data_IF_805925389061
#
_entry.id   IF_805925389061
#
_cell.length_a   1.000
_cell.length_b   1.000
_cell.length_c   1.000
_cell.angle_alpha   90.00
_cell.angle_beta   90.00
_cell.angle_gamma   90.00
#
_symmetry.space_group_name_H-M   'P 1'
#
loop_
_entity.id
_entity.type
_entity.pdbx_description
1 polymer ?
#
# COMPACT_ATOMS: atom_id res chain seq x y z
N UNK A 1 -17.84 6.46 -15.50
CA UNK A 1 -16.10 6.55 -15.32
C UNK A 1 -16.77 6.42 -13.75
N UNK A 2 -16.18 5.29 -13.17
CA UNK A 2 -15.97 4.92 -11.72
C UNK A 2 -15.44 5.94 -11.01
N UNK A 3 -16.08 6.45 -10.42
CA UNK A 3 -15.79 7.87 -9.07
C UNK A 3 -14.64 6.46 -7.90
N UNK A 4 -13.06 6.76 -7.92
CA UNK A 4 -12.10 7.00 -7.11
C UNK A 4 -12.51 6.99 -6.03
N UNK A 5 -11.95 5.15 -4.68
CA UNK A 5 -12.83 5.69 -3.34
C UNK A 5 -11.93 6.60 -2.63
N UNK A 6 -10.98 7.35 -3.37
CA UNK A 6 -10.28 8.34 -3.01
C UNK A 6 -10.22 9.24 -4.29
N UNK A 7 -10.49 10.27 -3.91
CA UNK A 7 -10.24 12.08 -4.56
C UNK A 7 -10.18 13.16 -4.01
N UNK A 8 -8.75 13.79 -3.73
CA UNK A 8 -7.38 13.20 -4.50
C UNK A 8 -6.93 12.07 -3.45
N UNK A 9 -6.16 11.02 -4.58
CA UNK A 9 -5.40 9.56 -3.49
C UNK A 9 -4.05 10.10 -2.68
N UNK A 10 -3.96 10.33 -1.54
CA UNK A 10 -2.61 10.62 -0.76
C UNK A 10 -1.47 10.32 -1.00
N UNK A 11 -0.21 11.17 -1.22
CA UNK A 11 0.84 11.14 -1.83
C UNK A 11 1.88 9.70 -1.15
N UNK A 12 1.16 9.85 0.20
CA UNK A 12 2.05 8.88 0.64
C UNK A 12 0.99 7.31 1.46
N UNK A 13 1.81 6.39 1.05
CA UNK A 13 1.06 5.17 1.20
C UNK A 13 1.62 4.03 2.34
N UNK A 14 1.67 4.42 3.78
CA UNK A 14 2.41 3.52 4.30
C UNK A 14 2.13 1.99 4.40
N UNK A 15 3.04 1.06 4.31
CA UNK A 15 2.71 -0.13 4.36
C UNK A 15 3.46 -0.92 5.92
N UNK A 16 2.35 -1.43 6.65
CA UNK A 16 2.45 -1.90 8.04
C UNK A 16 3.12 -3.56 8.16
N UNK A 17 4.11 -3.75 7.62
CA UNK A 17 4.62 -5.25 7.61
C UNK A 17 4.54 -6.01 9.36
N UNK A 18 3.76 -6.80 8.89
CA UNK A 18 3.43 -7.43 10.40
C UNK A 18 5.20 -7.81 11.19
N UNK A 19 6.42 -7.83 9.96
CA UNK A 19 7.90 -8.07 10.36
C UNK A 19 8.30 -6.70 11.67
N UNK A 20 7.62 -5.38 11.38
CA UNK A 20 7.57 -4.47 12.39
C UNK A 20 7.00 -4.40 13.48
N UNK A 21 6.00 -5.18 13.48
CA UNK A 21 5.18 -5.41 15.46
C UNK A 21 6.11 -6.22 16.23
N UNK A 22 6.12 -6.16 17.32
CA UNK A 22 6.61 -7.05 18.64
C UNK A 22 6.16 -8.40 18.62
N UNK A 23 6.63 -9.10 18.98
CA UNK A 23 6.03 -11.00 19.65
C UNK A 23 5.76 -10.00 20.93
N UNK A 24 6.43 -9.01 21.96
CA UNK A 24 5.23 -9.22 22.89
C UNK A 24 5.11 -7.32 23.34
N UNK A 25 3.77 -7.42 23.68
CA UNK A 25 3.26 -6.12 24.16
C UNK A 25 2.36 -5.67 22.68
N UNK A 26 2.16 -7.08 21.37
CA UNK A 26 1.59 -6.91 20.32
C UNK A 26 0.07 -5.94 20.16
N UNK A 27 -0.54 -6.32 20.79
CA UNK A 27 -1.97 -5.46 21.24
C UNK A 27 -1.60 -4.14 21.38
N UNK A 28 -1.21 -4.05 22.46
CA UNK A 28 -0.70 -2.50 23.24
C UNK A 28 -0.02 -1.55 21.99
N UNK A 29 1.06 -2.08 21.57
CA UNK A 29 1.91 -1.68 20.29
C UNK A 29 0.96 -1.15 18.90
N UNK A 30 -0.10 -1.97 18.84
CA UNK A 30 -0.86 -1.58 17.16
C UNK A 30 -1.89 -0.84 17.85
N UNK A 31 -2.78 -0.84 19.26
CA UNK A 31 -3.33 0.35 19.41
C UNK A 31 -3.03 1.88 19.69
N UNK A 32 -1.53 1.63 19.98
CA UNK A 32 -1.12 2.98 19.95
C UNK A 32 -0.19 3.57 18.75
N UNK A 33 0.21 2.98 18.21
CA UNK A 33 0.35 2.90 16.81
C UNK A 33 -0.63 3.13 15.74
N UNK A 34 -1.56 2.91 16.05
CA UNK A 34 -3.17 2.92 14.91
C UNK A 34 -3.58 4.29 15.67
N UNK A 35 -3.84 4.70 16.97
CA UNK A 35 -4.33 6.15 17.34
C UNK A 35 -3.09 7.32 17.22
N UNK A 36 -1.94 6.90 16.52
CA UNK A 36 -0.88 8.19 16.76
C UNK A 36 -0.74 8.04 14.98
N UNK A 37 -0.59 6.57 14.20
CA UNK A 37 -1.37 7.40 12.60
C UNK A 37 -2.63 7.96 12.11
N UNK A 38 -3.54 7.89 12.78
CA UNK A 38 -4.85 8.65 12.77
C UNK A 38 -4.14 10.39 13.15
N UNK A 39 -3.71 10.39 14.16
CA UNK A 39 -4.05 11.78 14.45
C UNK A 39 -2.37 12.63 13.65
N UNK A 40 -1.35 11.79 13.22
CA UNK A 40 -0.56 12.25 12.42
C UNK A 40 -1.74 12.29 10.83
N UNK A 41 -2.69 12.38 10.86
CA UNK A 41 -3.08 12.31 9.38
C UNK A 41 -3.53 11.00 8.00
N UNK A 42 -2.67 9.92 8.57
CA UNK A 42 -2.84 9.22 7.73
C UNK A 42 -4.46 8.94 7.24
N UNK A 43 -4.29 8.44 5.81
CA UNK A 43 -5.64 8.23 5.23
C UNK A 43 -5.78 6.92 4.63
N UNK A 44 -5.15 6.15 4.23
CA UNK A 44 -4.56 4.80 3.74
C UNK A 44 -3.26 4.12 4.25
N UNK A 45 -3.25 3.09 4.83
CA UNK A 45 -2.80 2.19 5.30
C UNK A 45 -2.89 0.68 4.81
N UNK A 46 -1.74 -0.05 4.37
CA UNK A 46 -2.08 -1.74 3.84
C UNK A 46 -1.31 -2.37 5.22
N UNK A 47 -2.20 -2.89 6.02
CA UNK A 47 -1.83 -4.20 6.67
C UNK A 47 -0.85 -5.51 5.80
N UNK A 48 0.07 -6.31 6.32
CA UNK A 48 0.82 -7.25 5.16
C UNK A 48 1.10 -8.10 6.21
N UNK A 49 0.63 -9.14 6.11
CA UNK A 49 1.17 -10.52 6.79
C UNK A 49 1.49 -11.46 6.29
N UNK A 50 3.08 -11.82 6.18
CA UNK A 50 3.21 -12.95 5.68
C UNK A 50 3.75 -14.47 6.55
N UNK A 51 3.28 -14.52 7.87
CA UNK A 51 4.00 -15.24 8.75
C UNK A 51 3.04 -16.80 8.58
N UNK A 52 1.84 -16.65 7.55
CA UNK A 52 0.91 -17.54 7.40
C UNK A 52 -0.41 -18.23 8.49
N UNK A 53 0.24 -17.55 9.55
CA UNK A 53 -0.71 -17.49 10.88
C UNK A 53 -2.12 -16.91 10.70
N UNK A 54 -3.61 -17.21 10.03
CA UNK A 54 -3.98 -16.21 9.71
C UNK A 54 -5.13 -15.90 11.13
N UNK A 55 -5.26 -16.89 12.61
CA UNK A 55 -5.53 -16.26 13.33
C UNK A 55 -4.73 -15.07 14.50
N UNK A 56 -3.15 -14.64 13.60
CA UNK A 56 -2.97 -13.76 14.09
C UNK A 56 -2.93 -12.16 13.17
N UNK A 57 -3.05 -12.72 11.86
CA UNK A 57 -3.79 -12.29 11.13
C UNK A 57 -5.25 -11.20 11.16
N UNK A 58 -5.85 -11.88 11.94
CA UNK A 58 -7.10 -11.63 12.03
C UNK A 58 -7.26 -10.72 14.19
N UNK A 59 -6.65 -11.22 14.21
CA UNK A 59 -5.98 -10.64 16.30
C UNK A 59 -5.58 -8.89 15.74
N UNK A 60 -4.57 -8.57 14.66
CA UNK A 60 -4.12 -7.78 14.27
C UNK A 60 -4.71 -6.94 13.81
N UNK A 61 -5.67 -7.60 12.73
CA UNK A 61 -6.92 -6.67 11.69
C UNK A 61 -7.94 -6.05 12.69
N UNK A 62 -8.37 -6.68 13.92
CA UNK A 62 -9.54 -6.17 14.35
C UNK A 62 -9.12 -5.04 15.45
N UNK A 63 -7.62 -5.24 15.85
CA UNK A 63 -6.96 -4.49 16.68
C UNK A 63 -6.97 -3.00 15.79
N UNK A 64 -6.60 -2.80 14.74
CA UNK A 64 -5.94 -1.86 13.41
C UNK A 64 -7.41 -1.49 13.21
N UNK A 65 -8.14 -1.83 12.87
CA UNK A 65 -10.01 -1.24 12.14
C UNK A 65 -10.11 -0.82 13.31
N UNK A 66 -9.86 -1.23 15.24
CA UNK A 66 -10.83 -0.67 16.43
C UNK A 66 -9.84 0.96 16.33
N UNK A 67 -8.73 0.95 16.06
CA UNK A 67 -7.63 1.92 15.99
C UNK A 67 -7.41 3.02 14.66
N UNK A 68 -7.73 2.64 13.93
CA UNK A 68 -7.90 3.41 12.76
C UNK A 68 -9.53 3.51 12.37
N UNK A 69 -10.03 4.25 11.97
CA UNK A 69 -11.55 4.73 11.98
C UNK A 69 -12.04 4.51 10.83
N UNK A 70 -12.89 3.72 10.28
CA UNK A 70 -13.36 3.61 8.99
C UNK A 70 -13.18 5.05 7.96
N UNK A 71 -14.21 6.09 8.72
CA UNK A 71 -14.47 6.91 8.15
C UNK A 71 -12.94 7.95 7.84
N UNK A 72 -12.07 7.65 8.67
CA UNK A 72 -10.77 8.78 8.34
C UNK A 72 -9.68 8.12 7.70
N UNK A 73 -9.62 6.78 7.66
CA UNK A 73 -8.41 5.80 7.31
C UNK A 73 -9.16 4.66 6.41
N UNK A 74 -8.43 4.01 5.40
CA UNK A 74 -9.09 3.39 4.04
C UNK A 74 -7.95 2.12 4.85
N UNK A 75 -8.38 0.45 5.06
CA UNK A 75 -7.07 -0.37 5.53
C UNK A 75 -7.48 -1.00 3.99
N UNK A 76 -6.24 -1.98 4.18
CA UNK A 76 -6.08 -2.62 2.80
C UNK A 76 -5.20 -3.63 3.29
N UNK A 77 -5.47 -5.03 2.88
CA UNK A 77 -4.91 -6.16 3.23
C UNK A 77 -4.40 -6.61 2.20
N UNK A 78 -2.83 -7.37 2.33
CA UNK A 78 -2.22 -7.48 1.45
C UNK A 78 -2.38 -8.99 1.48
N UNK A 79 -2.70 -9.61 -0.23
CA UNK A 79 -3.17 -10.90 -0.14
C UNK A 79 -4.96 -10.81 -0.40
N UNK A 80 -4.98 -11.68 1.19
CA UNK A 80 -6.05 -12.54 1.39
C UNK A 80 -7.68 -11.75 1.38
N UNK A 81 -7.70 -11.24 0.39
CA UNK A 81 -8.88 -10.56 -0.16
C UNK A 81 -9.85 -11.56 0.56
N UNK A 82 -10.19 -12.71 0.92
CA UNK A 82 -11.38 -13.48 0.98
C UNK A 82 -11.73 -13.22 2.25
N UNK A 83 -10.78 -12.42 3.39
CA UNK A 83 -10.93 -12.07 4.58
C UNK A 83 -11.25 -10.88 4.69
N UNK A 84 -11.86 -9.94 3.94
CA UNK A 84 -12.11 -8.37 3.54
C UNK A 84 -13.36 -8.00 4.26
N UNK A 85 -14.29 -8.92 4.35
CA UNK A 85 -15.54 -8.68 4.66
C UNK A 85 -15.37 -8.99 6.22
N UNK A 86 -14.79 -10.15 6.45
CA UNK A 86 -14.79 -10.37 8.24
C UNK A 86 -13.58 -9.64 8.95
N UNK A 87 -12.95 -9.11 8.10
CA UNK A 87 -12.45 -8.14 9.44
C UNK A 87 -12.50 -6.56 8.78
N UNK A 88 -13.45 -6.15 8.28
CA UNK A 88 -14.38 -4.64 8.29
C UNK A 88 -12.78 -3.88 7.22
N UNK A 89 -12.32 -4.34 6.71
CA UNK A 89 -11.14 -3.50 5.58
C UNK A 89 -12.04 -2.76 4.32
N UNK A 90 -10.99 -1.92 3.88
CA UNK A 90 -11.94 -0.74 2.79
C UNK A 90 -11.45 -1.57 1.64
N UNK A 91 -10.65 -2.77 1.88
CA UNK A 91 -9.97 -3.35 0.81
C UNK A 91 -8.88 -4.19 0.31
N UNK A 92 -8.65 -4.54 -0.60
CA UNK A 92 -7.36 -5.63 -0.86
C UNK A 92 -6.08 -5.01 -1.92
N UNK A 93 -4.88 -5.57 -1.81
CA UNK A 93 -3.87 -5.61 -2.41
C UNK A 93 -3.60 -6.92 -3.02
N UNK A 94 -3.66 -7.29 -4.22
CA UNK A 94 -3.93 -8.54 -4.79
C UNK A 94 -2.87 -8.45 -6.08
N UNK A 95 -2.07 -9.73 -5.66
CA UNK A 95 -0.86 -9.89 -6.48
C UNK A 95 -0.65 -11.52 -7.25
N UNK A 96 -0.32 -10.99 -8.58
CA UNK A 96 -0.71 -12.71 -9.57
C UNK A 96 -0.28 -14.20 -8.95
N UNK A 97 0.01 -14.48 -7.67
CA UNK A 97 0.27 -15.77 -6.48
C UNK A 97 -1.08 -15.68 -6.26
N UNK A 98 -2.06 -14.81 -6.33
CA UNK A 98 -3.11 -14.80 -5.25
C UNK A 98 -4.65 -15.06 -5.95
N UNK A 99 -5.20 -14.50 -5.91
CA UNK A 99 -6.23 -13.69 -6.64
C UNK A 99 -6.42 -12.40 -7.46
N UNK A 100 -6.70 -12.56 -8.84
CA UNK A 100 -6.49 -11.81 -9.65
C UNK A 100 -7.30 -10.59 -9.53
N UNK A 101 -7.20 -9.49 -10.08
CA UNK A 101 -8.00 -8.01 -9.64
C UNK A 101 -9.50 -8.75 -10.44
N UNK A 102 -9.83 -9.38 -11.20
CA UNK A 102 -11.22 -9.37 -11.12
C UNK A 102 -12.09 -10.32 -10.46
N UNK A 103 -11.27 -11.53 -10.17
CA UNK A 103 -12.07 -12.26 -9.29
C UNK A 103 -11.85 -11.43 -8.30
N UNK A 104 -11.18 -10.82 -7.83
CA UNK A 104 -11.22 -9.73 -6.16
C UNK A 104 -12.54 -8.78 -6.28
N UNK A 105 -12.89 -8.24 -7.62
CA UNK A 105 -13.80 -7.30 -7.26
C UNK A 105 -14.96 -8.08 -7.54
N UNK A 106 -15.10 -9.80 -8.52
CA UNK A 106 -16.28 -10.10 -8.20
C UNK A 106 -16.54 -10.47 -6.33
N UNK A 107 -15.63 -11.16 -6.00
CA UNK A 107 -15.90 -11.58 -4.37
C UNK A 107 -15.88 -10.00 -3.61
N UNK A 108 -15.61 -8.98 -3.79
CA UNK A 108 -15.72 -7.86 -2.78
C UNK A 108 -16.45 -6.61 -3.39
N UNK A 109 -17.08 -6.79 -4.32
CA UNK A 109 -18.00 -5.88 -5.09
C UNK A 109 -17.56 -4.54 -5.37
N UNK A 110 -18.63 -3.45 -6.13
CA UNK A 110 -18.08 -2.31 -6.59
C UNK A 110 -17.07 -1.52 -5.75
N UNK A 111 -17.30 -1.37 -4.27
CA UNK A 111 -16.97 -0.13 -3.12
C UNK A 111 -15.80 -0.45 -2.57
N UNK A 112 -15.40 -1.52 -3.24
CA UNK A 112 -14.33 -2.01 -2.19
C UNK A 112 -12.96 -1.27 -3.47
N UNK A 113 -11.71 -1.25 -2.28
CA UNK A 113 -10.40 -0.54 -3.18
C UNK A 113 -9.80 -2.20 -3.33
N UNK A 114 -9.26 -2.39 -5.03
CA UNK A 114 -8.31 -2.87 -5.28
C UNK A 114 -6.99 -2.68 -5.40
N UNK A 115 -6.10 -3.10 -5.45
CA UNK A 115 -4.55 -2.64 -5.93
C UNK A 115 -4.23 -3.81 -6.54
N UNK A 116 -2.97 -3.93 -7.30
CA UNK A 116 -2.17 -4.76 -7.94
C UNK A 116 -1.11 -4.67 -8.49
N UNK A 117 -0.33 -5.43 -8.40
CA UNK A 117 1.11 -5.14 -9.20
C UNK A 117 0.80 -4.92 -10.66
N UNK A 118 1.32 -3.75 -10.95
CA UNK A 118 0.67 -3.35 -12.43
C UNK A 118 2.29 -3.40 -13.73
N UNK A 119 3.50 -3.48 -13.05
CA UNK A 119 4.65 -3.63 -14.07
C UNK A 119 6.26 -3.49 -13.03
N UNK A 120 6.79 -3.33 -13.65
CA UNK A 120 8.30 -3.34 -13.46
C UNK A 120 9.34 -3.18 -13.91
N UNK A 121 10.78 -4.07 -14.55
CA UNK A 121 11.35 -3.73 -15.27
C UNK A 121 11.32 -4.35 -16.78
N UNK A 122 10.26 -5.32 -17.43
CA UNK A 122 9.81 -5.68 -18.52
C UNK A 122 8.58 -4.80 -19.16
N UNK A 123 8.12 -3.43 -18.46
CA UNK A 123 6.92 -3.12 -18.94
C UNK A 123 5.19 -2.70 -17.46
N UNK A 124 4.64 -2.27 -18.25
CA UNK A 124 3.00 -2.78 -17.94
C UNK A 124 3.11 -4.51 -17.49
N UNK A 125 2.32 -4.55 -16.78
CA UNK A 125 1.84 -6.19 -17.62
C UNK A 125 0.76 -6.16 -18.65
N UNK A 126 1.16 -7.19 -19.68
CA UNK A 126 -0.30 -6.98 -20.42
C UNK A 126 -1.76 -7.38 -20.13
N UNK A 127 -2.53 -5.78 -20.21
CA UNK A 127 -3.92 -6.34 -20.20
C UNK A 127 -4.50 -5.87 -18.69
N UNK A 128 -3.25 -5.75 -18.05
CA UNK A 128 -3.65 -5.25 -16.33
C UNK A 128 -4.16 -3.43 -16.63
N UNK A 129 -3.92 -2.84 -17.37
CA UNK A 129 -4.91 -1.52 -16.98
C UNK A 129 -6.15 -1.75 -17.44
N UNK A 130 -6.49 -2.78 -17.80
CA UNK A 130 -7.97 -3.05 -18.27
C UNK A 130 -8.47 -3.73 -17.18
N UNK A 131 -7.95 -4.31 -16.12
CA UNK A 131 -8.39 -5.29 -15.24
C UNK A 131 -9.17 -4.11 -14.05
N UNK A 132 -10.15 -4.94 -13.24
CA UNK A 132 -11.26 -3.74 -12.40
C UNK A 132 -10.81 -3.43 -10.48
N UNK A 133 -9.14 -3.30 -11.26
CA UNK A 133 -8.13 -2.46 -9.91
C UNK A 133 -8.44 -1.25 -10.14
N UNK A 134 -8.09 -0.76 -8.79
CA UNK A 134 -8.20 0.79 -8.46
C UNK A 134 -6.75 1.85 -8.40
N UNK A 135 -6.03 0.81 -8.23
CA UNK A 135 -4.56 1.22 -8.60
C UNK A 135 -3.49 0.23 -8.74
N UNK A 136 -2.23 0.50 -9.49
CA UNK A 136 -1.26 -0.08 -9.75
C UNK A 136 -0.07 0.30 -9.28
N UNK A 137 0.68 -1.03 -8.47
CA UNK A 137 1.54 -0.59 -7.78
C UNK A 137 2.71 -0.93 -9.03
N UNK A 138 4.09 0.11 -9.23
CA UNK A 138 5.22 -0.28 -10.12
C UNK A 138 6.37 -0.43 -9.92
N UNK A 139 7.54 -1.65 -9.70
CA UNK A 139 8.86 -1.30 -8.89
C UNK A 139 9.07 -2.81 -9.09
N UNK A 140 10.35 -2.75 -8.24
CA UNK A 140 10.39 -2.16 -7.02
C UNK A 140 11.49 -0.76 -8.16
N UNK A 141 11.47 0.07 -7.27
CA UNK A 141 11.95 1.08 -7.69
C UNK A 141 13.79 1.25 -7.22
N UNK A 142 13.85 0.65 -6.04
CA UNK A 142 14.83 0.81 -5.54
C UNK A 142 15.56 -0.38 -4.66
N UNK A 143 16.31 -0.89 -4.10
CA UNK A 143 16.90 -1.96 -3.38
C UNK A 143 15.87 -1.96 -2.02
N UNK A 144 15.76 -2.89 -1.64
CA UNK A 144 14.31 -2.63 -0.69
C UNK A 144 15.03 -3.90 0.28
N UNK A 145 14.69 -4.05 2.03
CA UNK A 145 15.34 -5.10 2.92
C UNK A 145 13.47 -5.76 3.13
N UNK A 146 13.05 -5.28 3.62
CA UNK A 146 11.19 -5.66 3.88
C UNK A 146 10.48 -6.79 3.19
N UNK A 147 10.77 -6.58 1.21
CA UNK A 147 9.72 -7.54 0.79
C UNK A 147 11.66 -8.49 -0.57
N UNK A 148 12.20 -9.32 0.14
CA UNK A 148 13.08 -9.49 -0.65
C UNK A 148 12.55 -10.22 -2.00
N UNK A 149 13.00 -9.70 -3.47
CA UNK A 149 12.79 -10.08 -4.71
C UNK A 149 14.29 -10.36 -5.69
N UNK A 150 13.91 -11.28 -6.30
CA UNK A 150 15.19 -10.68 -7.49
C UNK A 150 15.02 -10.13 -8.71
N UNK A 151 13.90 -9.36 -8.69
CA UNK A 151 13.15 -8.51 -9.91
C UNK A 151 14.05 -7.68 -10.27
N UNK A 152 14.51 -7.04 -11.50
CA UNK A 152 15.35 -6.02 -11.59
C UNK A 152 14.71 -4.54 -11.15
N UNK A 153 15.64 -3.62 -10.57
CA UNK A 153 15.34 -2.36 -10.15
C UNK A 153 14.83 -1.22 -11.44
N UNK A 154 13.71 -0.60 -11.18
CA UNK A 154 13.43 0.59 -12.31
C UNK A 154 14.05 1.89 -12.49
N UNK A 155 14.45 2.05 -11.07
CA UNK A 155 14.99 3.44 -10.71
C UNK A 155 13.69 4.68 -11.10
N UNK A 156 13.98 6.02 -11.53
CA UNK A 156 13.07 7.05 -11.60
C UNK A 156 12.89 7.04 -13.01
N UNK A 157 14.00 6.21 -13.79
CA UNK A 157 13.63 6.61 -15.67
C UNK A 157 12.56 5.55 -15.85
N UNK A 158 12.89 3.92 -15.01
CA UNK A 158 11.56 3.19 -14.98
C UNK A 158 9.98 3.73 -14.40
N UNK A 159 9.84 4.46 -13.58
CA UNK A 159 8.98 5.02 -13.21
C UNK A 159 8.30 6.56 -14.34
N UNK A 160 9.18 6.63 -14.96
CA UNK A 160 8.74 7.93 -16.46
C UNK A 160 8.52 6.59 -17.08
N UNK A 161 9.09 5.97 -17.57
CA UNK A 161 8.89 4.60 -18.85
C UNK A 161 7.02 3.98 -19.03
N UNK A 162 6.97 3.58 -17.40
CA UNK A 162 5.88 2.85 -17.22
C UNK A 162 4.49 4.01 -16.80
N UNK A 163 4.94 5.35 -16.44
CA UNK A 163 3.70 6.54 -16.70
C UNK A 163 3.75 6.76 -17.88
N UNK A 164 4.26 6.64 -19.04
CA UNK A 164 4.15 6.82 -20.47
C UNK A 164 3.31 5.68 -20.63
N UNK A 165 3.56 4.63 -20.67
CA UNK A 165 3.10 2.99 -21.20
C UNK A 165 1.59 3.11 -20.35
N UNK A 166 1.31 3.77 -19.33
CA UNK A 166 -0.04 3.52 -18.88
C UNK A 166 -0.67 5.00 -18.75
N UNK A 167 -0.18 5.79 -19.48
CA UNK A 167 -1.02 6.84 -19.62
C UNK A 167 -1.21 7.82 -18.48
N UNK A 168 -2.13 9.20 -18.61
CA UNK A 168 -2.30 9.80 -17.56
C UNK A 168 -3.08 9.57 -16.34
N UNK A 169 -4.10 8.31 -16.65
CA UNK A 169 -5.44 8.11 -16.25
C UNK A 169 -5.14 6.94 -15.06
N UNK A 170 -4.35 6.43 -14.84
CA UNK A 170 -4.27 4.89 -14.20
C UNK A 170 -3.74 5.41 -12.57
N UNK A 171 -4.11 5.20 -11.33
CA UNK A 171 -3.43 5.51 -10.12
C UNK A 171 -2.16 4.22 -10.01
N UNK A 172 -0.84 4.82 -10.33
CA UNK A 172 0.84 4.27 -10.08
C UNK A 172 0.94 4.44 -8.84
N UNK A 173 1.21 3.54 -7.90
CA UNK A 173 1.98 3.40 -6.57
C UNK A 173 3.56 3.22 -7.03
N UNK A 174 4.40 3.75 -6.85
CA UNK A 174 5.95 3.60 -6.63
C UNK A 174 5.97 2.83 -5.51
N UNK A 175 6.63 1.66 -5.57
CA UNK A 175 7.31 0.89 -4.59
C UNK A 175 8.70 0.32 -4.39
N UNK A 176 8.83 0.35 -3.46
CA UNK A 176 10.56 -0.74 -3.29
C UNK A 176 11.87 0.22 -2.99
N UNK A 177 11.99 0.43 -1.84
CA UNK A 177 13.31 1.38 -1.22
C UNK A 177 13.21 3.00 -1.25
N UNK A 178 11.72 3.24 -1.48
CA UNK A 178 11.68 4.94 -1.37
C UNK A 178 11.82 5.26 -0.13
N UNK A 179 12.68 6.32 -0.18
CA UNK A 179 12.79 7.01 0.69
C UNK A 179 12.68 8.35 0.99
N UNK A 180 12.37 9.56 2.16
CA UNK A 180 12.01 10.96 1.82
C UNK A 180 12.41 11.34 0.95
N UNK A 181 14.09 11.33 0.55
CA UNK A 181 15.04 11.81 -0.38
C UNK A 181 14.35 11.88 -1.64
N UNK A 182 13.88 10.45 -1.55
CA UNK A 182 13.71 10.26 -3.24
C UNK A 182 11.99 10.00 -3.00
N UNK A 183 11.26 10.31 -2.81
CA UNK A 183 9.88 10.47 -2.51
C UNK A 183 9.18 11.54 -3.80
N UNK A 184 9.85 12.87 -3.54
CA UNK A 184 9.32 13.72 -4.33
C UNK A 184 9.75 13.58 -5.97
N UNK A 185 10.24 13.12 -6.14
CA UNK A 185 11.40 12.59 -7.63
C UNK A 185 10.26 11.69 -7.96
N UNK A 186 10.01 10.33 -6.91
CA UNK A 186 9.42 9.40 -7.84
C UNK A 186 7.77 9.94 -8.15
N UNK A 187 7.67 11.32 -7.28
CA UNK A 187 6.22 11.56 -7.82
C UNK A 187 6.14 12.51 -9.02
N UNK A 188 7.34 13.09 -9.17
CA UNK A 188 7.62 14.26 -10.18
C UNK A 188 8.19 13.13 -11.70
N UNK A 189 8.58 12.00 -11.65
CA UNK A 189 8.45 10.87 -12.57
C UNK A 189 7.41 10.16 -12.81
N UNK A 190 6.07 10.82 -12.23
CA UNK A 190 4.73 10.45 -12.88
C UNK A 190 3.77 9.46 -11.32
N UNK A 191 4.39 8.96 -10.80
CA UNK A 191 3.88 8.02 -9.50
C UNK A 191 2.70 9.30 -8.90
N UNK A 192 1.78 8.22 -8.78
CA UNK A 192 0.45 9.33 -8.14
C UNK A 192 0.48 9.23 -6.49
N UNK A 193 1.15 8.19 -5.98
CA UNK A 193 1.53 7.90 -4.97
C UNK A 193 2.72 6.85 -4.57
N UNK A 194 3.96 6.98 -3.25
CA UNK A 194 4.66 6.21 -3.33
C UNK A 194 4.36 5.58 -1.91
N UNK A 195 4.55 4.34 -1.84
CA UNK A 195 4.34 3.10 -0.73
C UNK A 195 5.68 3.18 -0.28
N UNK A 196 5.30 3.01 1.04
CA UNK A 196 6.67 3.23 2.11
C UNK A 196 6.47 2.12 3.32
N UNK A 197 7.45 0.98 3.49
CA UNK A 197 7.33 0.47 5.01
C UNK A 197 7.89 0.74 5.80
N UNK A 198 9.46 0.03 5.29
CA UNK A 198 10.88 0.62 6.45
C UNK A 198 11.20 1.51 6.68
N UNK A 199 11.04 2.65 5.53
CA UNK A 199 11.39 3.92 5.85
C UNK A 199 10.13 4.35 7.05
N UNK A 200 9.40 3.90 7.08
CA UNK A 200 8.28 4.82 8.00
C UNK A 200 8.42 4.29 9.69
N UNK A 201 8.70 2.53 9.02
CA UNK A 201 8.09 2.00 10.73
C UNK A 201 9.33 1.25 11.67
N UNK A 202 10.69 1.72 10.55
CA UNK A 202 11.72 1.45 11.50
C UNK A 202 12.19 2.51 12.14
N UNK A 203 11.66 3.76 11.96
CA UNK A 203 11.70 4.91 13.00
C UNK A 203 11.36 4.40 14.02
N UNK A 204 12.04 5.31 15.31
CA UNK A 204 11.20 5.29 16.96
C UNK A 204 10.43 5.75 17.27
N UNK A 205 9.41 6.93 16.08
CA UNK A 205 8.26 7.43 15.98
C UNK A 205 7.65 7.12 14.75
N UNK A 206 7.00 6.46 14.29
CA UNK A 206 6.40 6.57 12.63
C UNK A 206 5.65 7.66 12.88
N UNK A 207 4.47 7.40 13.49
CA UNK A 207 3.81 8.58 13.32
C UNK A 207 4.55 10.22 13.23
N UNK A 208 5.18 10.46 13.92
CA UNK A 208 6.22 12.12 13.48
C UNK A 208 6.85 11.99 12.27
N UNK A 209 7.83 10.93 12.00
CA UNK A 209 7.78 10.37 10.69
C UNK A 209 6.80 10.92 9.63
N UNK A 210 5.67 10.30 9.79
CA UNK A 210 4.81 10.33 8.80
C UNK A 210 4.46 11.89 8.35
N UNK A 211 4.32 12.61 9.62
CA UNK A 211 3.96 14.26 9.41
C UNK A 211 5.54 15.13 8.85
N UNK A 212 6.22 14.30 8.82
CA UNK A 212 7.54 15.01 8.29
C UNK A 212 7.51 14.67 6.55
N UNK A 213 6.99 13.05 6.37
CA UNK A 213 7.08 13.05 5.44
C UNK A 213 6.07 14.33 4.40
N UNK A 214 4.63 14.38 5.49
CA UNK A 214 3.07 14.89 4.36
C UNK A 214 3.99 16.75 4.96
N UNK A 215 4.76 17.00 5.54
CA UNK A 215 5.52 18.83 5.01
C UNK A 215 6.47 18.79 4.12
N UNK A 216 7.34 17.65 3.67
CA UNK A 216 8.27 17.44 2.82
C UNK A 216 7.42 17.68 1.64
N UNK A 217 6.50 16.90 1.60
CA UNK A 217 5.91 15.94 0.07
C UNK A 217 4.26 17.14 -0.11
N UNK A 218 4.17 17.93 0.63
CA UNK A 218 2.91 18.99 0.49
C UNK A 218 1.50 18.38 0.20
#
# INVERSE_FOLDING_TARGET
MKMSAFNPWPRVYPILDASFIPATGRVEFLRRLGSSLTEAGVTLLEYRNKSGMEAELLADAAILRAALPAGQVKLILDDRADLIEKIGFDGAHVDAGDMNPTEARKLLGPDRIIGTFGGGAAGMLPGILESPADYYSIGPVFATRTKQTSSPLIGMEGVRRLRGEAGPGPVLVAIGGITLATAAEALAAGATLVAIAGALFRQPDPAAEFRRWMTELG
#
